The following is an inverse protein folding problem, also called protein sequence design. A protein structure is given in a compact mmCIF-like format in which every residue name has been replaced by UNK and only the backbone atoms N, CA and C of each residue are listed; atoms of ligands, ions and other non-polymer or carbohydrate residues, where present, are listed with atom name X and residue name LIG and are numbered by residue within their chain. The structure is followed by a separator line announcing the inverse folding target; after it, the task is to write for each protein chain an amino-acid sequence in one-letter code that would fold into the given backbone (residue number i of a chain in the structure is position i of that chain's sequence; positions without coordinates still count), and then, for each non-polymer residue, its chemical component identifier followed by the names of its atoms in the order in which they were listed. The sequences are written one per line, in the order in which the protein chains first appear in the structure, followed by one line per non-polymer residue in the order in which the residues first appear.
data_IF_243163092398
#
_entry.id   IF_243163092398
#
_cell.length_a   1.000
_cell.length_b   1.000
_cell.length_c   1.000
_cell.angle_alpha   90.00
_cell.angle_beta   90.00
_cell.angle_gamma   90.00
#
_symmetry.space_group_name_H-M   'P 1'
#
loop_
_entity.id
_entity.type
_entity.pdbx_description
1 polymer ?
#
# COMPACT_ATOMS: atom_id res chain seq x y z
N UNK A 1 7.15 -1.89 -1.39
CA UNK A 1 6.58 -0.86 -2.70
C UNK A 1 7.99 -0.55 -3.46
N UNK A 2 9.34 -1.75 -3.70
CA UNK A 2 9.65 -0.94 -4.73
C UNK A 2 9.77 -0.60 -6.10
N UNK A 3 8.51 -1.64 -6.93
CA UNK A 3 7.75 -1.44 -8.47
C UNK A 3 7.58 0.21 -9.02
N UNK A 4 6.69 0.43 -8.15
CA UNK A 4 6.21 1.53 -7.83
C UNK A 4 7.09 3.11 -7.39
N UNK A 5 8.50 2.61 -6.73
CA UNK A 5 9.12 3.43 -6.76
C UNK A 5 9.18 4.84 -7.51
N UNK A 6 9.18 4.39 -8.80
CA UNK A 6 9.01 5.27 -10.13
C UNK A 6 7.78 6.17 -10.03
N UNK A 7 6.90 5.92 -9.29
CA UNK A 7 5.71 6.64 -9.34
C UNK A 7 5.67 7.90 -8.70
N UNK A 8 6.81 7.57 -7.39
CA UNK A 8 7.05 9.14 -6.70
C UNK A 8 7.80 9.96 -7.25
N UNK A 9 8.58 9.88 -8.54
CA UNK A 9 9.28 10.68 -9.39
C UNK A 9 8.83 11.56 -10.42
N UNK A 10 9.77 12.16 -10.91
CA UNK A 10 9.46 13.53 -11.51
C UNK A 10 9.81 13.00 -12.83
N UNK A 11 9.36 13.15 -14.10
CA UNK A 11 9.87 12.61 -15.60
C UNK A 11 10.46 13.85 -16.09
N UNK A 12 11.72 13.75 -16.17
CA UNK A 12 12.39 14.73 -16.57
C UNK A 12 13.07 14.92 -17.78
N UNK A 13 13.15 16.02 -18.79
CA UNK A 13 14.20 16.08 -19.51
C UNK A 13 15.42 16.73 -19.68
N UNK A 14 16.13 16.04 -20.02
CA UNK A 14 18.00 16.03 -20.14
C UNK A 14 18.27 16.48 -21.58
N UNK A 15 18.37 17.98 -21.85
CA UNK A 15 18.62 18.82 -23.03
C UNK A 15 19.50 18.59 -23.41
N UNK A 16 21.31 17.95 -22.78
CA UNK A 16 22.13 17.56 -23.36
C UNK A 16 22.46 16.31 -23.97
N UNK A 17 21.76 15.38 -23.80
CA UNK A 17 21.58 13.81 -24.34
C UNK A 17 20.04 13.68 -25.12
N UNK A 18 19.61 14.84 -24.86
CA UNK A 18 18.12 15.12 -25.73
C UNK A 18 17.08 14.11 -25.51
N UNK A 19 17.16 13.25 -24.14
CA UNK A 19 16.37 12.22 -23.29
C UNK A 19 15.16 12.29 -22.22
N UNK A 20 14.19 11.73 -22.38
CA UNK A 20 13.56 11.71 -21.22
C UNK A 20 13.76 10.65 -20.23
N UNK A 21 13.97 11.16 -19.25
CA UNK A 21 14.05 10.03 -18.23
C UNK A 21 13.12 10.34 -16.45
N UNK A 22 13.10 8.96 -16.06
CA UNK A 22 12.50 9.65 -14.94
C UNK A 22 13.61 9.79 -14.00
N UNK A 23 13.17 11.05 -12.86
CA UNK A 23 14.12 11.46 -11.79
C UNK A 23 13.67 10.98 -10.20
N UNK A 24 14.16 9.42 -10.10
CA UNK A 24 14.16 8.78 -9.05
C UNK A 24 15.18 9.76 -7.84
N UNK A 25 16.00 10.95 -8.18
CA UNK A 25 17.07 11.31 -6.89
C UNK A 25 16.36 11.42 -5.37
N UNK A 26 16.71 11.51 -4.80
CA UNK A 26 16.38 11.44 -3.23
C UNK A 26 15.70 12.73 -2.88
N UNK A 27 16.11 13.89 -3.44
CA UNK A 27 15.50 15.28 -4.18
C UNK A 27 14.14 15.37 -5.16
N UNK A 28 14.02 14.66 -5.95
CA UNK A 28 13.02 14.59 -6.92
C UNK A 28 12.05 13.58 -6.18
N UNK A 29 12.09 12.75 -5.18
CA UNK A 29 11.08 11.92 -4.72
C UNK A 29 10.85 12.47 -3.18
N UNK A 30 11.24 13.40 -2.59
CA UNK A 30 11.12 13.57 -1.13
C UNK A 30 9.64 14.59 -0.94
N UNK A 31 8.98 14.70 -1.78
CA UNK A 31 7.90 15.45 -1.80
C UNK A 31 6.56 13.79 -1.88
N UNK A 32 7.45 12.59 -2.56
CA UNK A 32 6.57 11.73 -3.14
C UNK A 32 5.35 12.03 -3.86
N UNK A 33 4.40 11.35 -3.95
CA UNK A 33 3.12 11.33 -4.89
C UNK A 33 2.31 12.45 -4.48
N UNK A 34 2.09 13.47 -5.37
CA UNK A 34 1.03 14.47 -5.01
C UNK A 34 -0.45 14.13 -4.85
N UNK A 35 -0.74 14.54 -3.79
CA UNK A 35 -2.07 13.95 -2.83
C UNK A 35 -2.65 15.10 -3.14
N UNK A 36 -4.35 15.03 -3.17
CA UNK A 36 -5.19 16.33 -3.03
C UNK A 36 -5.98 15.26 -2.45
N UNK A 37 -6.65 16.24 -1.02
CA UNK A 37 -8.36 16.27 -0.46
C UNK A 37 -9.31 17.04 -1.08
N UNK A 38 -10.08 16.53 -1.18
CA UNK A 38 -11.47 17.34 -2.11
C UNK A 38 -12.43 17.12 -1.11
N UNK A 39 -13.46 18.37 -1.38
CA UNK A 39 -15.11 17.79 -1.22
C UNK A 39 -15.80 18.08 -2.51
N UNK A 40 -17.06 17.08 -2.53
CA UNK A 40 -18.28 17.55 -3.45
C UNK A 40 -19.54 17.31 -2.93
N UNK A 41 -20.10 18.14 -3.59
CA UNK A 41 -21.46 18.86 -3.51
C UNK A 41 -22.49 17.98 -4.50
N UNK A 42 -21.09 17.33 -5.44
CA UNK A 42 -22.36 16.43 -6.67
C UNK A 42 -22.91 14.78 -6.18
N UNK A 43 -23.58 14.60 -6.73
CA UNK A 43 -24.26 12.91 -6.59
C UNK A 43 -23.70 12.07 -6.99
N UNK A 44 -23.20 11.57 -6.13
CA UNK A 44 -21.95 10.39 -6.24
C UNK A 44 -22.97 9.06 -7.01
N UNK A 45 -24.15 8.94 -6.74
CA UNK A 45 -25.23 8.20 -7.02
C UNK A 45 -25.60 8.27 -8.82
N UNK A 46 -25.48 8.98 -8.93
CA UNK A 46 -25.87 9.79 -10.52
C UNK A 46 -24.51 9.57 -10.85
N UNK A 47 -23.41 10.02 -10.79
CA UNK A 47 -22.38 10.10 -11.26
C UNK A 47 -21.51 8.57 -11.53
N UNK A 48 -21.94 7.50 -10.33
CA UNK A 48 -21.49 5.82 -10.62
C UNK A 48 -22.30 5.60 -11.45
N UNK A 49 -23.31 5.80 -12.06
CA UNK A 49 -24.10 5.16 -13.38
C UNK A 49 -23.79 5.38 -14.49
N UNK A 50 -23.20 7.01 -14.85
CA UNK A 50 -23.08 7.35 -15.97
C UNK A 50 -21.87 7.11 -16.54
N UNK A 51 -21.85 6.31 -17.94
CA UNK A 51 -20.29 5.68 -18.48
C UNK A 51 -19.39 7.00 -18.94
N UNK A 52 -19.71 8.28 -18.99
CA UNK A 52 -19.46 9.46 -19.25
C UNK A 52 -19.66 10.23 -18.31
N UNK A 53 -19.32 11.13 -17.52
CA UNK A 53 -19.94 12.44 -16.77
C UNK A 53 -18.90 13.55 -16.81
N UNK A 54 -19.73 14.70 -17.17
CA UNK A 54 -18.97 15.71 -17.23
C UNK A 54 -18.26 16.41 -16.16
N UNK A 55 -18.56 15.70 -15.17
CA UNK A 55 -17.34 16.23 -13.81
C UNK A 55 -16.66 15.38 -13.37
N UNK A 56 -16.37 14.15 -14.41
CA UNK A 56 -15.45 13.56 -13.86
C UNK A 56 -14.00 13.87 -13.58
N UNK A 57 -13.42 15.26 -14.54
CA UNK A 57 -12.12 16.14 -14.84
C UNK A 57 -12.48 16.34 -13.16
N UNK A 58 -13.53 17.12 -12.45
CA UNK A 58 -13.27 17.41 -11.43
C UNK A 58 -12.52 16.24 -10.26
N UNK A 59 -12.92 15.05 -10.43
CA UNK A 59 -12.32 13.92 -9.74
C UNK A 59 -11.29 13.25 -9.77
N UNK A 60 -10.09 14.15 -10.63
CA UNK A 60 -9.04 13.63 -10.88
C UNK A 60 -8.37 14.67 -11.02
N UNK A 61 -6.95 14.19 -10.37
CA UNK A 61 -5.70 15.90 -10.17
C UNK A 61 -5.65 16.32 -11.41
N UNK A 62 -5.86 17.49 -11.14
CA UNK A 62 -4.72 18.47 -12.75
C UNK A 62 -3.32 18.42 -12.73
N UNK A 63 -2.64 17.63 -13.04
CA UNK A 63 -1.17 17.95 -13.56
C UNK A 63 -0.59 19.19 -14.64
N UNK A 64 0.87 19.51 -14.15
CA UNK A 64 1.18 20.04 -15.03
C UNK A 64 1.69 19.68 -16.04
N UNK A 65 1.77 19.68 -17.26
CA UNK A 65 2.43 19.40 -18.66
C UNK A 65 3.59 19.78 -18.51
N UNK A 66 4.40 20.63 -17.97
CA UNK A 66 5.42 21.54 -17.68
C UNK A 66 6.59 20.57 -17.26
N UNK A 67 8.12 20.17 -17.40
CA UNK A 67 9.36 19.39 -16.88
C UNK A 67 9.86 20.60 -16.14
N UNK A 68 10.12 19.73 -14.87
CA UNK A 68 9.84 18.31 -14.44
C UNK A 68 8.40 18.06 -14.06
N UNK A 69 7.81 16.76 -14.65
CA UNK A 69 6.30 16.51 -14.68
C UNK A 69 5.86 15.41 -13.33
N UNK A 70 5.03 15.51 -12.78
CA UNK A 70 5.05 14.60 -11.79
C UNK A 70 4.43 13.37 -12.27
N UNK A 71 4.88 12.40 -12.20
CA UNK A 71 5.12 10.86 -12.58
C UNK A 71 3.23 10.66 -12.14
N UNK A 72 3.01 10.40 -10.65
CA UNK A 72 1.51 10.40 -10.29
C UNK A 72 1.05 11.10 -8.96
N UNK A 73 -0.31 11.61 -9.55
CA UNK A 73 -1.12 11.71 -8.53
C UNK A 73 -2.28 11.11 -8.09
N UNK A 74 -2.75 11.75 -7.18
CA UNK A 74 -3.68 11.35 -6.34
C UNK A 74 -4.77 11.88 -6.02
N UNK A 75 -5.93 11.93 -6.40
CA UNK A 75 -7.14 12.62 -6.18
C UNK A 75 -7.96 11.85 -5.03
N UNK A 76 -8.48 12.13 -3.85
CA UNK A 76 -9.58 11.66 -2.72
C UNK A 76 -10.27 13.09 -2.89
N UNK A 77 -12.04 12.68 -3.66
CA UNK A 77 -13.19 13.17 -3.31
C UNK A 77 -14.02 12.76 -2.51
N UNK A 78 -14.73 13.28 -0.91
CA UNK A 78 -15.36 12.91 -0.24
C UNK A 78 -16.94 13.89 -0.58
N UNK A 79 -18.13 12.89 -0.80
CA UNK A 79 -19.33 13.55 -1.54
C UNK A 79 -20.27 14.25 -0.20
N UNK A 80 -20.98 15.31 -0.14
CA UNK A 80 -22.03 15.84 0.89
C UNK A 80 -22.96 14.63 1.38
N UNK A 81 -23.21 13.69 0.15
CA UNK A 81 -24.53 13.02 -0.04
C UNK A 81 -23.92 11.60 0.68
N UNK A 82 -22.46 11.47 0.78
CA UNK A 82 -21.46 9.96 1.13
C UNK A 82 -20.96 9.11 0.12
N UNK A 83 -20.21 8.94 0.58
CA UNK A 83 -19.12 7.96 -0.49
C UNK A 83 -18.39 9.37 -1.22
N UNK A 84 -17.20 8.26 -1.42
CA UNK A 84 -15.52 9.00 -2.07
C UNK A 84 -15.72 8.28 -3.00
N UNK A 85 -14.81 8.98 -3.81
CA UNK A 85 -14.19 9.19 -5.63
C UNK A 85 -12.70 9.45 -5.40
N UNK A 86 -11.76 8.07 -5.76
CA UNK A 86 -10.45 8.05 -5.78
C UNK A 86 -9.77 8.01 -7.23
N UNK A 87 -9.13 9.84 -7.75
CA UNK A 87 -8.99 9.72 -9.12
C UNK A 87 -7.31 9.47 -9.32
N UNK A 88 -6.68 9.21 -10.05
CA UNK A 88 -5.18 9.31 -10.54
C UNK A 88 -5.26 9.64 -11.96
N UNK A 89 -4.25 10.83 -11.49
CA UNK A 89 -3.08 10.99 -12.69
C UNK A 89 -1.47 10.41 -12.97
N UNK A 90 -1.70 9.02 -13.71
CA UNK A 90 -0.26 8.41 -14.12
C UNK A 90 0.29 8.99 -15.80
N UNK A 91 1.20 9.64 -15.16
CA UNK A 91 1.93 9.95 -16.78
C UNK A 91 2.19 8.58 -17.68
N UNK A 92 1.58 8.51 -18.99
CA UNK A 92 1.62 7.26 -19.40
C UNK A 92 3.12 6.30 -20.25
N UNK A 93 3.73 7.32 -20.37
CA UNK A 93 5.34 6.93 -20.26
C UNK A 93 6.01 6.16 -19.59
N UNK A 94 5.76 6.18 -18.00
CA UNK A 94 5.90 5.29 -16.79
C UNK A 94 5.46 3.69 -16.46
N UNK A 95 3.89 3.96 -17.32
CA UNK A 95 3.49 2.70 -16.96
C UNK A 95 2.11 2.59 -17.98
N UNK A 96 1.76 1.44 -18.62
CA UNK A 96 0.98 0.76 -19.10
C UNK A 96 -0.27 0.55 -18.58
N UNK A 97 -1.45 0.40 -18.89
CA UNK A 97 -2.95 0.10 -18.01
C UNK A 97 -2.36 -0.96 -16.83
N UNK A 98 -1.86 -2.10 -17.12
CA UNK A 98 -1.21 -2.77 -15.97
C UNK A 98 -0.74 -2.81 -15.18
N UNK A 99 0.47 -1.85 -15.36
CA UNK A 99 1.42 -1.28 -14.17
C UNK A 99 -0.04 -0.51 -13.18
N UNK A 100 -0.36 0.64 -13.83
CA UNK A 100 -1.69 1.28 -13.09
C UNK A 100 -2.37 0.52 -12.28
N UNK A 101 -3.21 -0.67 -12.75
CA UNK A 101 -4.09 -1.25 -12.05
C UNK A 101 -2.86 -2.17 -10.83
N UNK A 102 -2.03 -2.81 -10.95
CA UNK A 102 -1.01 -3.19 -10.50
C UNK A 102 -1.06 -2.32 -8.57
N UNK A 103 -0.51 -1.32 -8.93
CA UNK A 103 -0.59 -0.33 -8.14
C UNK A 103 -1.23 0.23 -7.68
N UNK A 104 -2.56 0.32 -8.25
CA UNK A 104 -4.06 0.42 -7.11
C UNK A 104 -4.53 -0.87 -6.17
N UNK A 105 -4.56 -1.75 -6.51
CA UNK A 105 -4.65 -2.96 -6.10
C UNK A 105 -4.07 -2.87 -5.25
N UNK A 106 -2.28 -3.03 -5.43
CA UNK A 106 -1.79 -3.26 -3.94
C UNK A 106 -2.28 -2.44 -2.79
N UNK A 107 -1.97 -0.79 -3.59
CA UNK A 107 -2.66 -0.04 -2.46
C UNK A 107 -4.03 -0.38 -2.06
N UNK A 108 -4.98 -0.41 -2.07
CA UNK A 108 -6.14 -0.98 -2.30
C UNK A 108 -6.19 -2.44 -1.29
N UNK A 109 -5.27 -3.01 -1.61
CA UNK A 109 -5.16 -4.53 -0.17
C UNK A 109 -4.81 -4.45 0.96
N UNK A 110 -3.78 -3.05 0.50
CA UNK A 110 -3.13 -3.00 2.18
C UNK A 110 -3.75 -1.76 2.70
N UNK A 111 -4.29 -1.08 2.23
CA UNK A 111 -5.56 -0.86 3.10
C UNK A 111 -6.60 -1.44 3.63
N UNK A 112 -7.01 -1.80 2.58
CA UNK A 112 -8.19 -2.89 3.05
C UNK A 112 -7.98 -4.02 4.45
N UNK A 113 -6.59 -4.25 4.82
CA UNK A 113 -6.02 -4.87 5.81
C UNK A 113 -6.12 -4.69 6.90
N UNK A 114 -5.42 -3.21 6.91
CA UNK A 114 -5.54 -2.12 7.90
C UNK A 114 -6.59 -1.68 8.41
N UNK A 115 -7.90 -1.23 7.91
CA UNK A 115 -8.99 -1.19 8.29
C UNK A 115 -9.21 -2.36 8.71
N UNK A 116 -9.22 -3.69 7.95
CA UNK A 116 -10.11 -4.77 8.50
C UNK A 116 -9.81 -5.35 10.01
N UNK A 117 -8.24 -5.27 9.92
CA UNK A 117 -7.43 -5.18 11.43
C UNK A 117 -7.92 -4.14 12.73
N UNK A 118 -8.25 -3.34 12.14
CA UNK A 118 -8.56 -2.34 13.15
C UNK A 118 -10.39 -2.98 13.72
N UNK A 119 -11.03 -3.18 12.64
CA UNK A 119 -12.46 -3.28 12.71
C UNK A 119 -12.40 -4.37 13.62
N UNK A 120 -11.88 -5.77 13.07
CA UNK A 120 -11.74 -7.43 13.89
C UNK A 120 -11.43 -7.01 15.08
N UNK A 121 -10.32 -6.27 15.73
CA UNK A 121 -9.95 -6.02 16.81
C UNK A 121 -11.31 -5.28 17.76
N UNK A 122 -12.08 -4.12 17.07
CA UNK A 122 -13.52 -3.59 17.60
C UNK A 122 -12.45 -2.33 18.37
N UNK A 123 -11.35 -1.76 17.51
CA UNK A 123 -10.62 -0.57 17.92
C UNK A 123 -11.74 0.73 17.30
N UNK A 124 -12.44 0.36 16.86
CA UNK A 124 -13.49 1.35 15.91
C UNK A 124 -14.19 2.54 16.39
N UNK A 125 -14.85 2.22 17.57
CA UNK A 125 -14.60 3.42 18.76
C UNK A 125 -13.48 4.04 19.75
N UNK A 126 -12.34 3.77 19.40
CA UNK A 126 -11.30 3.95 20.03
C UNK A 126 -9.96 5.23 19.48
N UNK A 127 -9.88 6.26 19.97
CA UNK A 127 -9.05 7.70 19.52
C UNK A 127 -7.53 7.22 19.91
N UNK A 128 -7.36 6.07 20.26
CA UNK A 128 -6.10 5.73 20.09
C UNK A 128 -4.77 5.47 19.03
N UNK A 129 -4.07 5.40 19.05
CA UNK A 129 -3.15 4.97 17.95
C UNK A 129 -3.32 4.00 17.31
N UNK A 130 -3.27 3.56 15.81
CA UNK A 130 -3.00 2.19 15.40
C UNK A 130 -1.81 2.29 14.59
N UNK A 131 -0.67 0.89 14.26
CA UNK A 131 0.18 1.68 13.71
C UNK A 131 0.44 0.18 12.69
N UNK A 132 0.15 0.26 11.35
CA UNK A 132 0.80 -0.43 10.26
C UNK A 132 2.55 -0.25 10.21
N UNK A 133 3.51 -1.32 10.62
CA UNK A 133 4.14 -1.28 10.26
C UNK A 133 4.82 -2.34 8.66
N UNK A 134 5.92 -2.06 8.26
CA UNK A 134 6.30 -2.82 7.00
C UNK A 134 7.82 -2.29 6.62
N UNK A 135 8.71 -3.61 6.40
CA UNK A 135 9.82 -3.45 5.98
C UNK A 135 10.10 -2.90 4.70
N UNK A 136 10.99 -2.08 4.12
CA UNK A 136 11.48 -1.35 3.10
C UNK A 136 12.87 -1.39 3.02
N UNK A 137 12.99 -2.35 1.69
CA UNK A 137 14.50 -2.74 1.33
C UNK A 137 15.16 -1.43 1.24
N UNK A 138 16.57 -1.59 1.44
CA UNK A 138 17.20 -0.16 1.25
C UNK A 138 18.43 -0.45 0.38
N UNK A 139 18.67 -1.59 -0.25
CA UNK A 139 20.23 -1.48 -0.92
C UNK A 139 20.05 -0.87 -1.75
N UNK A 140 19.06 -0.40 -2.93
CA UNK A 140 19.00 0.85 -3.92
C UNK A 140 18.99 2.17 -3.40
N UNK A 141 18.54 2.26 -1.99
CA UNK A 141 18.08 3.48 -1.35
C UNK A 141 19.60 3.80 -0.22
N UNK A 142 20.65 3.38 0.06
CA UNK A 142 21.83 3.57 0.35
C UNK A 142 23.00 4.57 -0.50
N UNK A 143 23.60 5.32 -0.10
CA UNK A 143 24.45 5.88 -0.83
C UNK A 143 26.59 5.63 -0.20
N UNK A 144 27.09 4.57 -0.85
CA UNK A 144 26.91 4.11 -2.34
C UNK A 144 25.70 2.72 -1.94
N UNK A 145 24.62 2.29 -3.22
CA UNK A 145 23.95 1.59 -2.90
C UNK A 145 24.71 -0.11 -2.54
N UNK A 146 23.97 -0.37 -2.17
CA UNK A 146 24.25 -2.09 -1.99
C UNK A 146 24.02 -2.92 -2.74
N UNK A 147 24.69 -3.49 -3.40
CA UNK A 147 24.50 -4.63 -4.72
C UNK A 147 23.00 -5.84 -4.10
N UNK A 148 22.37 -5.65 -5.09
CA UNK A 148 21.36 -6.61 -5.23
C UNK A 148 21.48 -8.22 -4.85
N UNK A 149 22.60 -8.49 -5.21
CA UNK A 149 23.22 -9.99 -4.67
C UNK A 149 23.21 -10.14 -3.37
N UNK A 150 23.64 -9.32 -2.25
CA UNK A 150 23.57 -8.95 -0.67
C UNK A 150 22.74 -10.27 -0.17
N UNK A 151 22.72 -11.08 0.55
CA UNK A 151 21.99 -12.00 1.30
C UNK A 151 21.54 -11.51 2.33
N UNK A 152 22.26 -10.49 3.03
CA UNK A 152 22.05 -9.79 4.81
C UNK A 152 20.39 -8.94 4.41
N UNK A 153 20.42 -9.03 5.99
CA UNK A 153 19.19 -7.91 6.15
C UNK A 153 19.78 -6.24 5.65
N UNK A 154 19.24 -5.67 4.67
CA UNK A 154 18.84 -4.24 4.31
C UNK A 154 17.78 -4.00 4.41
N UNK A 155 17.28 -3.81 5.54
CA UNK A 155 15.69 -3.47 5.54
C UNK A 155 15.54 -2.18 6.46
N UNK A 156 14.64 -1.15 6.28
CA UNK A 156 14.66 -0.28 7.24
C UNK A 156 12.86 -0.13 7.65
N UNK A 157 12.51 -0.09 8.92
CA UNK A 157 11.33 0.25 9.48
C UNK A 157 10.62 1.10 8.99
N UNK A 158 8.98 1.35 8.32
CA UNK A 158 8.47 2.01 7.81
C UNK A 158 7.38 1.73 8.61
N UNK A 159 6.83 3.15 9.28
CA UNK A 159 5.77 3.02 10.40
C UNK A 159 4.99 3.83 9.75
N UNK A 160 3.64 3.81 9.63
CA UNK A 160 2.52 4.65 9.31
C UNK A 160 1.87 4.74 10.54
N UNK A 161 1.59 6.07 11.71
CA UNK A 161 1.24 6.05 12.39
C UNK A 161 -0.81 6.85 12.37
N UNK A 162 -1.47 6.13 12.42
CA UNK A 162 -3.13 6.28 11.94
C UNK A 162 -3.78 6.34 13.80
N UNK A 163 -4.75 6.79 13.93
CA UNK A 163 -6.03 6.81 14.62
C UNK A 163 -6.93 5.55 14.18
N UNK A 164 -7.11 4.54 15.31
CA UNK A 164 -8.10 3.63 15.09
C UNK A 164 -9.71 3.71 14.63
N UNK A 165 -10.24 5.00 15.58
CA UNK A 165 -11.54 5.76 14.99
C UNK A 165 -11.47 5.91 13.92
N UNK A 166 -10.46 7.06 13.15
CA UNK A 166 -10.62 7.40 11.82
C UNK A 166 -10.04 6.72 10.84
N UNK A 167 -10.03 5.38 11.20
CA UNK A 167 -9.39 4.08 10.07
C UNK A 167 -10.84 3.48 10.02
N UNK A 168 -11.97 3.41 11.21
CA UNK A 168 -13.04 2.84 10.64
C UNK A 168 -14.04 3.33 10.22
N UNK A 169 -14.07 4.81 10.94
CA UNK A 169 -14.73 5.66 10.11
C UNK A 169 -14.82 6.02 8.56
N UNK A 170 -15.74 5.97 7.70
CA UNK A 170 -15.98 6.47 6.54
C UNK A 170 -14.98 7.19 5.86
N UNK A 171 -14.32 6.63 4.78
CA UNK A 171 -13.23 7.60 4.51
C UNK A 171 -11.49 6.43 4.95
N UNK A 172 -11.78 5.45 5.76
CA UNK A 172 -10.61 5.15 6.57
C UNK A 172 -9.70 4.69 5.95
N UNK A 173 -10.02 3.58 4.75
CA UNK A 173 -9.06 3.38 3.49
C UNK A 173 -8.32 3.89 2.83
N UNK A 174 -8.80 5.69 2.87
CA UNK A 174 -8.19 6.22 2.27
C UNK A 174 -7.18 7.00 3.08
N UNK A 175 -7.63 7.29 4.43
CA UNK A 175 -6.94 8.11 5.54
C UNK A 175 -5.35 6.72 5.75
N UNK A 176 -6.08 5.74 5.47
CA UNK A 176 -4.56 4.82 5.37
C UNK A 176 -3.98 4.76 4.25
N UNK A 177 -4.47 4.99 3.06
CA UNK A 177 -3.56 5.19 2.10
C UNK A 177 -2.36 6.81 2.10
N UNK A 178 -2.97 7.57 2.47
CA UNK A 178 -2.50 8.52 3.14
C UNK A 178 -1.33 8.27 3.83
N UNK A 179 -1.40 7.68 5.18
CA UNK A 179 -0.76 7.55 6.17
C UNK A 179 0.69 6.58 5.89
N UNK A 180 0.05 5.68 4.96
CA UNK A 180 1.30 4.46 4.05
C UNK A 180 2.07 5.48 3.39
N UNK A 181 1.39 6.27 2.45
CA UNK A 181 2.19 7.42 1.45
C UNK A 181 3.06 7.99 2.34
N UNK A 182 2.65 8.64 3.22
CA UNK A 182 3.98 9.26 4.36
C UNK A 182 4.89 8.84 4.72
N UNK A 183 4.67 7.45 5.74
CA UNK A 183 5.61 6.52 5.95
C UNK A 183 6.32 6.08 4.95
N UNK A 184 6.35 6.00 3.65
CA UNK A 184 7.32 5.44 2.59
C UNK A 184 8.01 6.54 2.15
N UNK A 185 7.43 7.82 1.70
CA UNK A 185 8.17 9.04 1.79
C UNK A 185 9.11 9.21 2.84
N UNK A 186 8.66 9.41 3.90
CA UNK A 186 9.89 9.56 4.85
C UNK A 186 11.03 8.65 5.04
N UNK A 187 10.72 7.38 4.90
CA UNK A 187 11.67 6.24 4.62
C UNK A 187 12.36 6.44 3.74
N UNK A 188 11.81 6.61 2.52
CA UNK A 188 12.58 6.42 1.61
C UNK A 188 13.43 7.73 1.51
N UNK A 189 13.38 8.52 1.78
CA UNK A 189 14.40 10.32 1.72
C UNK A 189 15.20 9.78 2.87
N UNK A 190 15.29 9.03 4.18
CA UNK A 190 16.37 9.06 4.81
C UNK A 190 16.73 7.46 5.34
N UNK A 191 16.59 6.33 4.91
CA UNK A 191 16.10 4.98 5.07
C UNK A 191 16.81 4.91 6.30
N UNK A 192 17.98 4.96 6.88
CA UNK A 192 19.21 5.16 8.14
C UNK A 192 18.40 5.96 8.98
N UNK A 193 18.08 7.26 8.88
CA UNK A 193 17.47 8.03 9.67
C UNK A 193 17.04 7.38 11.59
N UNK A 194 17.87 7.83 12.42
CA UNK A 194 17.41 7.08 14.02
C UNK A 194 17.97 5.79 13.93
N UNK A 195 18.27 4.88 13.21
CA UNK A 195 19.20 3.50 12.96
C UNK A 195 19.29 3.04 14.49
N UNK A 196 20.05 3.67 15.48
CA UNK A 196 19.94 3.33 16.45
C UNK A 196 18.97 2.95 17.62
N UNK A 197 17.67 3.76 17.31
CA UNK A 197 16.84 3.72 18.03
C UNK A 197 15.59 3.03 17.46
N UNK A 198 15.90 2.34 16.50
CA UNK A 198 14.51 1.59 15.69
C UNK A 198 14.02 0.46 16.66
N UNK A 199 15.02 -0.08 17.39
CA UNK A 199 14.71 -1.26 18.24
C UNK A 199 13.74 -1.13 19.52
N UNK A 200 14.23 0.01 20.13
CA UNK A 200 13.62 0.39 21.12
C UNK A 200 12.38 0.92 20.62
N UNK A 201 12.09 1.44 19.76
CA UNK A 201 11.01 2.15 19.17
C UNK A 201 9.82 1.07 18.73
N UNK A 202 9.98 0.06 18.05
CA UNK A 202 9.03 -0.74 18.14
C UNK A 202 9.08 -1.77 19.08
N UNK A 203 10.27 -2.26 20.04
CA UNK A 203 9.32 -2.55 21.47
C UNK A 203 8.22 -2.02 22.30
N UNK A 204 8.41 -0.24 21.88
CA UNK A 204 7.13 0.71 22.57
C UNK A 204 6.03 0.41 22.33
N UNK A 205 5.84 0.10 20.97
CA UNK A 205 4.71 0.01 20.06
C UNK A 205 3.56 -1.15 20.94
N UNK A 206 2.15 -0.74 21.06
CA UNK A 206 1.27 -1.38 21.53
C UNK A 206 1.16 -2.58 20.52
N UNK A 207 1.02 -4.06 20.96
CA UNK A 207 0.78 -5.29 20.10
C UNK A 207 -0.11 -5.18 19.71
N UNK A 208 -1.34 -4.56 20.27
CA UNK A 208 -2.89 -5.38 19.84
C UNK A 208 -3.04 -3.76 19.02
N UNK A 209 -2.36 -3.36 18.89
CA UNK A 209 -2.27 -1.76 17.84
C UNK A 209 -1.77 -1.76 16.89
N UNK A 210 -1.17 -2.65 16.42
CA UNK A 210 -0.28 -2.49 15.09
C UNK A 210 -0.53 -3.95 14.19
N UNK A 211 -0.50 -3.77 12.81
CA UNK A 211 -1.00 -4.52 11.68
C UNK A 211 1.08 -4.53 11.25
N UNK A 212 1.82 -5.66 11.29
CA UNK A 212 2.58 -5.87 11.01
C UNK A 212 2.83 -6.80 9.76
N UNK A 213 3.38 -6.04 8.69
CA UNK A 213 3.13 -6.53 7.04
C UNK A 213 4.65 -6.77 6.81
N UNK A 214 4.34 -8.49 6.39
CA UNK A 214 5.82 -8.90 5.47
C UNK A 214 5.65 -9.79 4.29
N UNK A 215 6.59 -9.74 3.69
CA UNK A 215 7.02 -9.88 2.56
C UNK A 215 6.63 -8.75 1.23
N UNK A 216 6.27 -8.80 0.41
CA UNK A 216 6.17 -8.04 -1.28
C UNK A 216 5.63 -8.96 -2.23
N UNK A 217 4.43 -7.59 -2.94
CA UNK A 217 4.53 -8.07 -4.32
C UNK A 217 5.37 -9.06 -5.28
N UNK A 218 6.42 -7.72 -4.83
CA UNK A 218 7.09 -8.30 -6.00
C UNK A 218 8.65 -9.66 -5.67
N UNK A 219 8.18 -10.37 -4.58
CA UNK A 219 8.37 -11.84 -4.23
C UNK A 219 7.85 -12.87 -5.29
N UNK A 220 7.73 -12.69 -6.44
CA UNK A 220 7.67 -13.90 -7.54
C UNK A 220 7.71 -15.58 -6.98
N UNK A 221 7.20 -15.93 -5.96
CA UNK A 221 6.90 -17.18 -5.22
C UNK A 221 6.22 -18.15 -6.27
N UNK A 222 4.88 -17.83 -7.47
CA UNK A 222 4.07 -18.15 -7.85
C UNK A 222 5.33 -18.55 -8.75
N UNK A 223 6.20 -18.01 -9.44
CA UNK A 223 7.28 -18.28 -10.44
C UNK A 223 8.64 -18.94 -10.39
N UNK A 224 8.65 -19.63 -8.85
CA UNK A 224 9.41 -20.98 -8.67
C UNK A 224 9.57 -21.66 -9.44
N UNK A 225 10.68 -22.42 -10.15
CA UNK A 225 10.49 -23.58 -10.78
C UNK A 225 11.64 -24.32 -10.57
N UNK A 226 11.47 -25.44 -10.11
CA UNK A 226 12.44 -26.58 -9.70
C UNK A 226 13.03 -27.85 -10.63
N UNK A 227 12.72 -27.80 -11.76
CA UNK A 227 12.42 -27.99 -13.05
C UNK A 227 11.29 -29.30 -13.18
N UNK A 228 10.06 -29.33 -12.30
CA UNK A 228 9.07 -30.08 -12.23
C UNK A 228 7.56 -29.23 -12.13
N UNK A 229 7.98 -27.82 -12.75
CA UNK A 229 6.57 -26.63 -12.59
C UNK A 229 6.99 -25.79 -11.59
N UNK A 230 5.47 -24.67 -12.10
CA UNK A 230 5.77 -23.73 -11.13
C UNK A 230 5.11 -24.43 -10.00
N UNK A 231 4.80 -23.77 -8.82
CA UNK A 231 3.64 -23.95 -8.25
C UNK A 231 2.50 -23.89 -7.93
N UNK A 232 1.85 -25.03 -7.62
CA UNK A 232 0.16 -24.63 -7.22
C UNK A 232 -0.38 -23.68 -6.82
N UNK A 233 0.40 -23.28 -5.36
CA UNK A 233 -0.20 -22.85 -3.97
C UNK A 233 0.90 -22.50 -3.35
N UNK A 234 1.18 -21.13 -2.72
CA UNK A 234 2.16 -20.78 -1.91
C UNK A 234 1.18 -20.54 -0.52
N UNK A 235 1.92 -20.91 0.34
CA UNK A 235 1.37 -20.88 1.95
C UNK A 235 2.23 -20.13 3.26
N UNK A 236 2.18 -19.37 3.85
CA UNK A 236 3.29 -19.84 5.08
C UNK A 236 2.61 -20.26 6.01
N UNK A 237 3.47 -21.52 6.49
CA UNK A 237 3.31 -22.56 7.34
C UNK A 237 2.64 -22.23 8.55
N UNK A 238 3.76 -21.00 8.91
CA UNK A 238 3.43 -20.57 10.37
C UNK A 238 3.37 -19.16 10.39
N UNK A 239 2.00 -18.62 11.33
CA UNK A 239 1.81 -17.05 11.17
C UNK A 239 1.12 -16.95 13.38
N UNK A 240 2.38 -16.96 13.70
CA UNK A 240 2.30 -16.73 14.73
C UNK A 240 1.85 -15.37 15.85
N UNK A 241 1.65 -14.07 15.15
CA UNK A 241 0.91 -13.06 15.56
C UNK A 241 -0.36 -12.74 15.26
N UNK A 242 -1.08 -12.34 16.15
CA UNK A 242 -1.97 -11.08 15.75
C UNK A 242 -2.06 -10.09 15.24
N UNK A 243 -2.83 -10.33 14.13
CA UNK A 243 -2.43 -8.72 12.94
C UNK A 243 -1.25 -9.03 12.13
N UNK A 244 -0.52 -10.16 12.03
CA UNK A 244 0.65 -10.45 10.92
C UNK A 244 0.20 -10.54 9.64
N UNK A 245 0.50 -9.71 9.10
CA UNK A 245 0.27 -10.16 7.48
C UNK A 245 1.39 -9.97 6.49
N UNK A 246 0.79 -10.92 5.25
CA UNK A 246 1.83 -11.06 4.57
C UNK A 246 1.52 -10.93 3.17
N UNK A 247 2.25 -10.53 2.31
CA UNK A 247 2.10 -9.89 0.72
C UNK A 247 3.08 -10.63 0.11
N UNK A 248 2.32 -11.26 -1.01
CA UNK A 248 3.22 -11.80 -2.10
C UNK A 248 2.40 -11.81 -3.38
N UNK A 249 3.03 -11.90 -4.72
CA UNK A 249 2.38 -12.07 -5.68
C UNK A 249 1.26 -13.51 -5.83
N UNK A 250 0.46 -12.72 -6.68
CA UNK A 250 -0.63 -13.84 -6.68
C UNK A 250 -0.36 -14.85 -7.34
N UNK A 251 -0.99 -15.67 -7.80
CA UNK A 251 -1.07 -16.99 -8.69
C UNK A 251 -1.14 -16.31 -10.17
N UNK A 252 -2.20 -15.77 -10.49
CA UNK A 252 -2.44 -15.15 -12.00
C UNK A 252 -1.61 -13.74 -11.58
N UNK A 253 -1.07 -13.41 -13.08
CA UNK A 253 -0.70 -12.15 -13.47
C UNK A 253 -1.22 -10.92 -13.03
N UNK A 254 -0.71 -10.36 -11.98
CA UNK A 254 -1.43 -8.84 -11.69
C UNK A 254 -1.89 -8.78 -10.28
N UNK A 255 -2.56 -10.09 -9.77
CA UNK A 255 -2.41 -10.36 -8.41
C UNK A 255 -2.14 -10.40 -7.58
N UNK A 256 -1.96 -10.08 -6.07
CA UNK A 256 -1.75 -10.38 -5.18
C UNK A 256 -2.36 -11.01 -4.23
N UNK A 257 -2.00 -12.02 -3.39
CA UNK A 257 -2.12 -12.56 -2.17
C UNK A 257 -1.82 -12.30 -0.93
N UNK A 258 -2.77 -12.04 -0.30
CA UNK A 258 -2.82 -11.55 1.15
C UNK A 258 -3.35 -12.57 2.20
N UNK A 259 -1.94 -13.10 2.67
CA UNK A 259 -2.38 -13.75 3.95
C UNK A 259 -2.40 -12.78 5.75
N UNK A 260 -3.64 -12.85 6.03
CA UNK A 260 -3.63 -12.01 7.48
C UNK A 260 -3.89 -13.70 8.74
N UNK A 261 -3.08 -13.05 9.84
CA UNK A 261 -3.35 -14.20 11.16
C UNK A 261 -4.00 -13.26 12.25
N UNK A 262 -4.77 -13.48 12.80
CA UNK A 262 -5.56 -13.19 13.41
C UNK A 262 -6.11 -13.91 14.49
N UNK A 263 -6.07 -13.49 15.90
CA UNK A 263 -6.71 -14.40 17.12
C UNK A 263 -8.13 -14.44 16.72
N UNK A 264 -8.14 -16.15 16.97
CA UNK A 264 -9.52 -16.88 17.04
C UNK A 264 -10.82 -15.37 17.72
N UNK A 265 -10.84 -15.37 18.72
CA UNK A 265 -11.43 -14.68 19.84
C UNK A 265 -11.97 -13.12 18.87
N UNK A 266 -11.05 -11.90 18.14
CA UNK A 266 -11.64 -11.36 17.78
C UNK A 266 -12.42 -11.44 16.38
N UNK A 267 -12.15 -13.16 16.22
CA UNK A 267 -12.84 -13.68 14.17
C UNK A 267 -14.30 -13.89 14.54
N UNK A 268 -14.53 -13.89 15.94
CA UNK A 268 -16.05 -15.02 16.33
C UNK A 268 -17.12 -13.46 16.12
N UNK A 269 -17.81 -13.55 15.12
CA UNK A 269 -18.78 -12.70 14.47
C UNK A 269 -19.00 -11.56 13.60
N UNK A 270 -17.47 -11.25 13.49
CA UNK A 270 -16.88 -9.71 12.35
C UNK A 270 -16.41 -10.08 11.05
N UNK A 271 -16.26 -11.11 10.82
CA UNK A 271 -16.17 -11.05 9.38
C UNK A 271 -17.12 -11.89 8.03
N UNK A 272 -18.33 -11.93 8.66
CA UNK A 272 -19.10 -12.43 7.86
C UNK A 272 -19.90 -10.95 7.09
N UNK A 273 -19.69 -10.84 6.00
CA UNK A 273 -19.70 -9.84 4.95
C UNK A 273 -18.82 -8.96 4.23
N UNK A 274 -17.53 -9.48 3.79
CA UNK A 274 -15.70 -9.20 3.80
C UNK A 274 -15.68 -10.19 2.41
N UNK A 275 -16.55 -11.10 2.31
CA UNK A 275 -16.06 -11.51 1.16
C UNK A 275 -15.19 -12.90 0.96
N UNK A 276 -14.56 -13.07 2.58
CA UNK A 276 -13.06 -13.86 2.74
C UNK A 276 -13.09 -15.14 2.99
N UNK A 277 -12.13 -16.11 1.85
CA UNK A 277 -11.77 -17.48 2.41
C UNK A 277 -11.25 -17.69 3.20
N UNK A 278 -11.85 -19.01 4.46
CA UNK A 278 -11.05 -19.17 5.72
C UNK A 278 -10.54 -20.64 5.85
N UNK A 279 -9.43 -20.36 6.42
CA UNK A 279 -8.72 -21.50 7.04
C UNK A 279 -8.19 -21.27 8.60
N UNK A 280 -8.19 -22.48 8.92
CA UNK A 280 -8.51 -22.98 10.12
C UNK A 280 -7.31 -23.15 10.91
N UNK A 281 -6.33 -22.94 11.96
CA UNK A 281 -5.34 -23.90 12.77
C UNK A 281 -5.66 -23.56 14.21
N UNK A 282 -5.55 -24.36 15.16
CA UNK A 282 -5.77 -24.56 16.74
C UNK A 282 -5.42 -23.34 17.49
N UNK A 283 -4.70 -22.26 16.84
CA UNK A 283 -4.70 -21.04 17.97
C UNK A 283 -4.72 -19.40 17.21
N UNK A 284 -4.76 -19.66 15.67
CA UNK A 284 -5.12 -18.31 14.62
C UNK A 284 -5.53 -19.16 13.68
N UNK A 285 -7.07 -18.08 13.46
CA UNK A 285 -7.79 -18.38 11.95
C UNK A 285 -7.11 -17.56 10.90
N UNK A 286 -5.96 -18.39 9.69
CA UNK A 286 -5.66 -17.66 8.47
C UNK A 286 -6.92 -17.01 7.61
N UNK A 287 -6.66 -16.08 6.94
CA UNK A 287 -7.33 -15.06 6.34
C UNK A 287 -6.50 -15.52 4.82
N UNK A 288 -6.44 -16.33 4.17
CA UNK A 288 -6.20 -16.31 2.61
C UNK A 288 -7.07 -16.18 1.64
N UNK A 289 -6.47 -14.83 1.33
CA UNK A 289 -7.40 -14.55 -0.04
C UNK A 289 -6.59 -14.07 -1.13
N UNK A 290 -6.28 -14.78 -1.98
CA UNK A 290 -6.22 -14.61 -3.77
C UNK A 290 -7.17 -13.07 -3.95
N UNK A 291 -6.82 -11.95 -3.81
CA UNK A 291 -7.84 -11.58 -4.26
C UNK A 291 -7.44 -10.90 -6.05
N UNK A 292 -8.32 -11.89 -7.00
CA UNK A 292 -7.84 -11.39 -8.09
C UNK A 292 -9.24 -10.24 -8.34
N UNK A 293 -8.60 -9.69 -8.76
CA UNK A 293 -9.76 -8.91 -9.78
C UNK A 293 -10.23 -8.90 -11.05
#
# INVERSE_FOLDING_TARGET
MPFFHPFAGKLAYIPSDARAVIDCSASAISEGITFIEAESDLDIHCIAKSEVHESFGQLVPKVKLEFPIVVLAVQVTRFLNGGMALGFSLHHVVADGKGKLQFIEALASISRVLVTVVNVRGLANDDGPFIGTFPADCRSRLNPPINDEYIGNCVAPCIARMTASDIAGPGGYVRACVALKEAIIKTTKEPLDGCEGWLDELLKLPAGRMANFAGSPQFKVYETDFGWGKPGRVELATMTRDGRVVIVSGKEEGTVQVSVALNAQHMWGRLDGLGIGRIANSRYKFIGKCITF
#
